data_IF_340776632367
#
_entry.id   IF_340776632367
#
_cell.length_a   1.000
_cell.length_b   1.000
_cell.length_c   1.000
_cell.angle_alpha   90.00
_cell.angle_beta   90.00
_cell.angle_gamma   90.00
#
_symmetry.space_group_name_H-M   'P 1'
#
loop_
_entity.id
_entity.type
_entity.pdbx_description
1 polymer ?
#
# COMPACT_ATOMS: atom_id res chain seq x y z
N UNK A 1 -38.97 30.81 -7.33
CA UNK A 1 -37.60 29.82 -8.21
C UNK A 1 -38.53 29.58 -9.32
N UNK A 2 -38.03 29.71 -10.81
CA UNK A 2 -38.83 29.28 -11.61
C UNK A 2 -38.97 27.57 -11.81
N UNK A 3 -39.95 26.91 -11.73
CA UNK A 3 -39.75 25.52 -11.84
C UNK A 3 -39.15 24.52 -12.17
N UNK A 4 -38.39 24.97 -13.46
CA UNK A 4 -37.56 24.63 -14.49
C UNK A 4 -36.21 24.54 -13.47
N UNK A 5 -36.24 25.59 -12.83
CA UNK A 5 -34.14 25.85 -12.22
C UNK A 5 -34.60 24.72 -11.54
N UNK A 6 -35.34 24.45 -10.30
CA UNK A 6 -35.67 23.30 -9.52
C UNK A 6 -35.50 22.26 -9.96
N UNK A 7 -35.87 21.71 -11.16
CA UNK A 7 -35.32 20.67 -11.94
C UNK A 7 -34.34 20.41 -12.24
N UNK A 8 -33.72 21.20 -13.02
CA UNK A 8 -32.47 21.61 -13.22
C UNK A 8 -31.50 21.28 -11.99
N UNK A 9 -31.55 21.48 -10.97
CA UNK A 9 -30.57 22.09 -9.65
C UNK A 9 -30.98 20.11 -9.59
N UNK A 10 -31.98 19.41 -9.21
CA UNK A 10 -32.36 18.29 -8.45
C UNK A 10 -31.15 17.54 -9.99
N UNK A 11 -31.36 17.95 -11.23
CA UNK A 11 -30.70 16.38 -12.23
C UNK A 11 -29.36 16.90 -12.08
N UNK A 12 -28.33 17.68 -11.69
CA UNK A 12 -27.46 18.14 -12.15
C UNK A 12 -27.05 17.58 -10.23
N UNK A 13 -27.52 17.92 -9.03
CA UNK A 13 -27.23 17.30 -7.80
C UNK A 13 -27.06 15.65 -7.81
N UNK A 14 -28.33 14.95 -8.51
CA UNK A 14 -28.57 13.63 -8.88
C UNK A 14 -27.16 13.18 -9.81
N UNK A 15 -26.96 13.37 -10.47
CA UNK A 15 -25.75 13.27 -11.56
C UNK A 15 -24.49 13.05 -10.83
N UNK A 16 -24.25 14.47 -10.75
CA UNK A 16 -22.87 14.51 -9.80
C UNK A 16 -22.69 13.68 -8.44
N UNK A 17 -23.78 13.74 -7.85
CA UNK A 17 -23.64 12.91 -6.76
C UNK A 17 -23.25 11.37 -6.87
N UNK A 18 -24.02 10.94 -8.03
CA UNK A 18 -23.97 9.30 -8.37
C UNK A 18 -22.45 9.18 -8.62
N UNK A 19 -21.91 10.16 -9.71
CA UNK A 19 -20.91 10.10 -10.26
C UNK A 19 -19.47 9.96 -9.80
N UNK A 20 -19.57 11.27 -8.49
CA UNK A 20 -18.81 11.43 -7.90
C UNK A 20 -18.49 10.39 -6.27
N UNK A 21 -19.64 10.12 -6.27
CA UNK A 21 -20.08 8.73 -5.01
C UNK A 21 -19.47 7.34 -5.58
N UNK A 22 -19.70 7.23 -7.02
CA UNK A 22 -19.01 5.67 -7.15
C UNK A 22 -17.53 5.90 -7.32
N UNK A 23 -17.00 7.07 -7.50
CA UNK A 23 -15.30 6.92 -7.32
C UNK A 23 -15.06 7.03 -6.41
N UNK A 24 -15.66 7.74 -5.51
CA UNK A 24 -15.29 7.70 -3.47
C UNK A 24 -15.81 6.85 -3.06
N UNK A 25 -16.24 5.77 -3.65
CA UNK A 25 -16.80 4.63 -3.19
C UNK A 25 -15.58 3.44 -3.50
N UNK A 26 -15.08 3.56 -4.57
CA UNK A 26 -13.82 2.76 -5.18
C UNK A 26 -12.65 2.71 -4.14
N UNK A 27 -12.49 4.60 -4.44
CA UNK A 27 -11.56 4.89 -3.82
C UNK A 27 -11.57 4.30 -1.70
N UNK A 28 -12.69 4.54 -1.33
CA UNK A 28 -12.73 4.29 0.67
C UNK A 28 -12.96 2.76 0.90
N UNK A 29 -13.45 2.11 -0.74
CA UNK A 29 -13.83 0.20 -0.07
C UNK A 29 -11.88 -0.21 -0.26
N UNK A 30 -11.16 0.57 -1.52
CA UNK A 30 -9.82 0.88 -1.52
C UNK A 30 -9.10 0.85 -0.12
N UNK A 31 -9.21 1.71 0.07
CA UNK A 31 -8.94 2.56 1.25
C UNK A 31 -9.04 1.48 3.19
N UNK A 32 -10.16 0.91 3.01
CA UNK A 32 -10.55 0.25 4.10
C UNK A 32 -9.88 -0.89 3.83
N UNK A 33 -9.09 -1.82 2.64
CA UNK A 33 -8.33 -2.93 2.46
C UNK A 33 -6.66 -2.57 2.97
N UNK A 34 -6.61 -1.36 2.45
CA UNK A 34 -5.11 -0.53 2.78
C UNK A 34 -4.62 -0.83 4.24
N UNK A 35 -5.78 -0.06 5.37
CA UNK A 35 -5.51 -0.34 6.89
C UNK A 35 -4.76 -1.62 7.24
N UNK A 36 -4.77 -2.84 6.36
CA UNK A 36 -4.30 -3.99 6.83
C UNK A 36 -3.25 -4.55 5.21
N UNK A 37 -2.57 -3.50 4.95
CA UNK A 37 -1.47 -3.42 3.85
C UNK A 37 -0.33 -4.26 4.35
N UNK A 38 0.19 -4.24 5.31
CA UNK A 38 1.02 -5.17 6.07
C UNK A 38 0.44 -6.52 6.46
N UNK A 39 -0.38 -6.81 7.07
CA UNK A 39 -0.99 -8.27 7.00
C UNK A 39 -1.30 -8.98 5.93
N UNK A 40 -1.41 -8.30 4.69
CA UNK A 40 -2.09 -8.78 3.40
C UNK A 40 -0.79 -9.06 2.22
N UNK A 41 0.04 -7.94 2.89
CA UNK A 41 1.48 -8.08 2.27
C UNK A 41 1.92 -9.41 2.32
N UNK A 42 1.86 -9.77 4.10
CA UNK A 42 2.24 -11.21 4.74
C UNK A 42 1.17 -12.63 4.03
N UNK A 43 0.19 -12.24 3.94
CA UNK A 43 -0.90 -13.31 3.40
C UNK A 43 -0.24 -13.76 2.09
N UNK A 44 -0.49 -12.98 1.28
CA UNK A 44 0.17 -13.33 0.13
C UNK A 44 1.53 -13.78 -0.59
N UNK A 45 2.83 -13.19 0.42
CA UNK A 45 3.70 -13.66 0.59
C UNK A 45 4.01 -15.00 1.05
N UNK A 46 4.50 -15.89 -0.47
CA UNK A 46 4.36 -17.36 0.37
C UNK A 46 5.25 -17.58 1.83
N UNK A 47 5.12 -18.67 2.50
CA UNK A 47 5.82 -19.17 3.64
C UNK A 47 7.15 -20.06 3.23
N UNK A 48 7.76 -18.90 2.11
CA UNK A 48 9.56 -20.24 2.42
C UNK A 48 9.94 -20.32 3.46
N UNK A 49 9.59 -21.20 4.09
CA UNK A 49 10.18 -21.87 5.43
C UNK A 49 11.88 -20.96 5.21
N UNK A 50 11.98 -20.18 5.66
CA UNK A 50 13.10 -19.95 6.10
C UNK A 50 13.67 -20.20 7.51
N UNK A 51 14.43 -21.27 7.62
CA UNK A 51 15.10 -22.05 8.41
C UNK A 51 15.95 -21.09 8.98
N UNK A 52 15.47 -19.97 10.17
CA UNK A 52 16.48 -18.81 9.91
C UNK A 52 17.30 -19.73 10.49
N UNK A 53 18.68 -18.88 10.15
CA UNK A 53 19.94 -19.10 10.50
C UNK A 53 20.24 -19.29 12.11
N UNK A 54 20.83 -20.37 12.86
CA UNK A 54 20.96 -19.89 14.34
C UNK A 54 21.63 -19.03 14.51
N UNK A 55 21.22 -18.39 15.74
CA UNK A 55 22.02 -17.52 16.76
C UNK A 55 23.43 -17.17 16.74
N UNK A 56 23.54 -18.99 16.85
CA UNK A 56 25.33 -18.81 17.35
C UNK A 56 25.81 -18.74 16.29
N UNK A 57 25.41 -18.62 14.98
CA UNK A 57 26.18 -18.69 13.60
C UNK A 57 26.18 -17.39 13.19
N UNK A 58 25.85 -16.44 13.33
CA UNK A 58 25.31 -14.79 13.12
C UNK A 58 26.84 -14.11 12.88
N UNK A 59 28.04 -14.52 13.55
CA UNK A 59 29.26 -14.38 12.77
C UNK A 59 29.58 -14.84 11.06
N UNK A 60 29.50 -16.21 11.62
CA UNK A 60 30.02 -16.85 10.29
C UNK A 60 28.70 -16.38 9.17
N UNK A 61 27.36 -15.83 9.40
CA UNK A 61 26.95 -15.44 8.77
C UNK A 61 27.14 -13.65 7.96
N UNK A 62 27.61 -12.54 9.12
CA UNK A 62 27.95 -11.72 8.30
C UNK A 62 29.27 -11.58 8.25
N UNK A 63 30.25 -12.53 7.69
CA UNK A 63 31.38 -12.72 7.09
C UNK A 63 31.36 -13.14 5.79
N UNK A 64 30.23 -14.03 6.10
CA UNK A 64 29.99 -14.67 3.99
C UNK A 64 29.21 -13.49 3.16
N UNK A 65 28.41 -13.17 4.64
CA UNK A 65 27.34 -11.87 3.73
C UNK A 65 28.16 -10.72 2.85
N UNK A 66 28.96 -10.27 3.92
CA UNK A 66 30.02 -8.74 3.59
C UNK A 66 30.91 -9.22 2.69
N UNK A 67 31.44 -10.58 2.71
CA UNK A 67 32.54 -11.21 1.39
C UNK A 67 31.64 -10.98 -0.10
N UNK A 68 30.31 -11.62 -0.05
CA UNK A 68 29.66 -11.47 -1.02
C UNK A 68 28.59 -10.62 -1.32
N UNK A 69 28.77 -9.49 -0.47
CA UNK A 69 27.79 -8.37 -0.53
C UNK A 69 28.47 -7.50 0.34
N UNK A 70 29.39 -6.26 -0.58
CA UNK A 70 30.05 -5.32 -0.44
C UNK A 70 29.07 -4.00 0.08
N UNK A 71 27.93 -3.93 -0.71
CA UNK A 71 27.01 -3.27 -0.47
C UNK A 71 26.14 -3.29 0.86
N UNK A 72 26.11 -4.33 1.65
CA UNK A 72 25.61 -4.41 3.20
C UNK A 72 26.35 -3.96 3.88
N UNK A 73 27.83 -3.91 3.62
CA UNK A 73 28.65 -2.83 4.45
C UNK A 73 28.47 -2.11 5.38
N UNK A 74 27.30 -1.28 4.26
CA UNK A 74 27.20 -0.09 4.75
C UNK A 74 26.09 0.21 6.03
N UNK A 75 24.99 -0.34 5.80
CA UNK A 75 23.82 -0.49 6.89
C UNK A 75 22.92 -2.16 6.68
N UNK A 76 23.60 -2.97 7.95
CA UNK A 76 22.40 -4.25 7.48
C UNK A 76 21.63 -4.11 9.18
N UNK A 77 20.94 -5.28 9.64
CA UNK A 77 19.80 -5.23 10.47
C UNK A 77 20.25 -6.94 10.69
N UNK A 78 20.58 -7.19 12.14
CA UNK A 78 20.74 -8.58 12.56
C UNK A 78 19.55 -8.68 13.59
N UNK A 79 18.64 -10.14 13.27
CA UNK A 79 17.28 -10.47 13.90
C UNK A 79 17.60 -10.91 15.02
N UNK A 80 17.80 -10.63 16.16
CA UNK A 80 18.18 -11.39 17.25
C UNK A 80 17.22 -12.20 17.74
N UNK A 81 15.78 -11.90 17.30
CA UNK A 81 14.47 -12.86 17.78
C UNK A 81 14.31 -14.00 17.58
N UNK A 82 13.51 -15.24 17.75
CA UNK A 82 12.90 -15.71 16.88
C UNK A 82 10.81 -15.44 17.21
N UNK A 83 10.85 -14.47 16.52
CA UNK A 83 8.89 -13.79 16.63
C UNK A 83 8.61 -14.72 14.85
N UNK A 84 7.53 -14.60 14.95
CA UNK A 84 6.84 -15.14 14.06
C UNK A 84 7.14 -14.36 12.00
N UNK A 85 7.63 -12.88 12.79
CA UNK A 85 7.48 -11.95 11.74
C UNK A 85 8.59 -12.02 11.26
N UNK A 86 9.63 -12.65 11.77
CA UNK A 86 11.16 -12.74 11.33
C UNK A 86 10.94 -13.98 9.99
N UNK A 87 11.61 -13.42 9.16
CA UNK A 87 11.68 -13.91 7.38
C UNK A 87 13.21 -14.16 7.03
N UNK A 88 13.88 -13.59 8.02
CA UNK A 88 15.19 -13.71 7.89
C UNK A 88 15.99 -13.18 9.01
N UNK A 89 17.40 -13.60 9.49
CA UNK A 89 18.36 -13.45 10.52
C UNK A 89 19.16 -12.19 9.91
N UNK A 90 19.41 -12.17 8.86
CA UNK A 90 20.04 -10.99 8.35
C UNK A 90 19.93 -10.24 7.63
N UNK A 91 19.09 -8.76 7.01
CA UNK A 91 18.64 -8.53 5.84
C UNK A 91 19.50 -6.85 6.04
N UNK A 92 19.62 -6.43 4.49
CA UNK A 92 19.84 -5.15 4.21
C UNK A 92 19.30 -4.08 3.11
N UNK A 93 19.44 -3.08 2.75
CA UNK A 93 18.92 -2.31 1.70
C UNK A 93 20.15 -1.95 1.01
N UNK A 94 20.07 -1.33 -0.63
CA UNK A 94 21.23 -1.21 -1.29
C UNK A 94 21.33 0.40 -1.23
N UNK A 95 20.13 1.01 -0.54
CA UNK A 95 19.76 2.39 -0.25
C UNK A 95 18.40 2.78 0.19
N UNK A 96 18.39 3.93 0.35
CA UNK A 96 16.90 4.78 0.98
C UNK A 96 15.71 4.60 0.08
N UNK A 97 15.98 4.35 -1.05
CA UNK A 97 15.00 4.11 -1.94
C UNK A 97 14.76 2.66 -2.40
N UNK A 98 15.63 2.02 -1.86
CA UNK A 98 15.16 0.60 -2.08
C UNK A 98 14.46 -0.05 -1.30
N UNK A 99 12.97 -0.64 -2.14
CA UNK A 99 11.64 -0.69 -1.10
C UNK A 99 11.91 -2.40 -0.73
N UNK A 100 12.65 -2.89 -1.37
CA UNK A 100 12.63 -4.34 -1.53
C UNK A 100 14.31 -5.08 -0.44
N UNK A 101 13.70 -5.19 0.59
CA UNK A 101 15.13 -5.69 1.60
C UNK A 101 15.84 -7.01 1.35
N UNK A 102 17.10 -6.75 0.89
CA UNK A 102 17.77 -8.27 0.88
C UNK A 102 18.22 -8.80 2.51
N UNK A 103 17.82 -10.16 2.10
CA UNK A 103 18.42 -11.36 3.16
C UNK A 103 19.24 -12.44 2.50
N UNK A 104 20.36 -11.98 3.91
CA UNK A 104 20.94 -13.80 3.62
C UNK A 104 20.69 -14.77 4.77
N UNK A 105 20.82 -15.99 3.79
CA UNK A 105 20.95 -17.08 5.29
C UNK A 105 21.69 -17.86 4.80
N UNK A 106 22.10 -18.61 5.70
CA UNK A 106 23.22 -19.80 5.97
C UNK A 106 22.66 -21.15 5.89
N UNK A 107 23.03 -22.04 4.88
CA UNK A 107 22.35 -23.42 5.21
C UNK A 107 23.57 -23.70 5.97
N UNK A 108 22.67 -25.42 6.55
CA UNK A 108 23.28 -26.23 7.32
C UNK A 108 24.72 -26.62 6.96
N UNK A 109 24.81 -26.60 5.89
CA UNK A 109 26.29 -26.99 4.86
C UNK A 109 27.46 -25.84 5.02
N UNK A 110 27.01 -24.55 5.15
CA UNK A 110 27.70 -23.49 5.36
C UNK A 110 27.36 -22.50 3.53
N UNK A 111 26.66 -22.94 2.95
CA UNK A 111 26.52 -22.41 1.93
C UNK A 111 25.89 -21.25 1.68
N UNK A 112 25.55 -19.98 1.71
CA UNK A 112 25.33 -18.23 1.69
C UNK A 112 24.18 -18.18 0.52
N UNK A 113 23.07 -18.27 0.81
CA UNK A 113 22.04 -18.23 -0.13
C UNK A 113 20.97 -16.24 0.40
N UNK A 114 21.53 -16.41 -0.96
CA UNK A 114 20.57 -14.22 -0.64
C UNK A 114 19.05 -14.71 -1.42
N UNK A 115 18.41 -14.04 -0.92
CA UNK A 115 17.26 -13.87 -1.17
C UNK A 115 16.40 -12.44 -1.15
N UNK A 116 15.77 -11.81 -2.10
CA UNK A 116 15.41 -10.44 -1.67
C UNK A 116 13.92 -10.62 -1.20
N UNK A 117 13.28 -9.94 -0.21
CA UNK A 117 12.03 -9.98 0.31
C UNK A 117 11.58 -9.48 -0.94
N UNK A 118 10.04 -10.71 -0.62
CA UNK A 118 8.95 -11.09 -2.00
C UNK A 118 8.07 -10.23 -1.30
N UNK A 119 8.34 -8.68 -1.19
CA UNK A 119 7.03 -8.28 -0.52
C UNK A 119 6.19 -7.92 -2.00
N UNK A 120 4.81 -8.57 -1.48
CA UNK A 120 3.49 -8.79 -2.48
C UNK A 120 3.27 -7.27 -2.98
N UNK A 121 3.49 -6.93 -4.19
CA UNK A 121 2.81 -6.04 -4.88
C UNK A 121 1.16 -5.42 -4.74
N UNK A 122 0.77 -6.63 -4.14
CA UNK A 122 -0.53 -6.47 -3.81
C UNK A 122 -1.10 -5.18 -2.83
N UNK A 123 -0.67 -5.13 -1.86
CA UNK A 123 -0.87 -4.27 -1.31
C UNK A 123 -0.75 -2.68 -1.81
N UNK A 124 0.40 -2.81 -2.43
CA UNK A 124 0.72 -1.35 -3.13
C UNK A 124 -0.64 -1.11 -4.29
N UNK A 125 -1.03 -2.18 -5.12
CA UNK A 125 -1.68 -2.42 -6.27
C UNK A 125 -3.14 -1.51 -5.13
N UNK A 126 -3.70 -2.15 -4.21
CA UNK A 126 -4.59 -2.12 -3.61
C UNK A 126 -4.72 -0.30 -3.28
N UNK A 127 -3.61 0.41 -2.73
CA UNK A 127 -3.16 1.14 -2.45
C UNK A 127 -3.50 2.48 -3.88
N UNK A 128 -2.73 1.90 -4.96
CA UNK A 128 -2.73 3.02 -6.01
C UNK A 128 -4.35 2.70 -6.88
N UNK A 129 -5.16 1.77 -6.22
CA UNK A 129 -6.74 2.19 -6.59
C UNK A 129 -7.42 2.79 -5.13
N UNK A 130 -7.00 2.85 -4.24
CA UNK A 130 -7.53 3.66 -3.28
C UNK A 130 -6.91 5.17 -3.92
N UNK A 131 -5.91 5.67 -4.50
CA UNK A 131 -5.72 7.22 -4.74
C UNK A 131 -6.22 7.20 -5.91
N UNK A 132 -6.23 6.48 -6.63
CA UNK A 132 -6.82 7.21 -8.13
C UNK A 132 -7.59 6.29 -8.74
N UNK A 133 -9.20 5.80 -8.11
CA UNK A 133 -9.81 4.65 -8.04
C UNK A 133 -9.47 3.91 -9.41
N UNK A 134 -8.28 3.79 -9.70
CA UNK A 134 -8.25 3.28 -11.19
C UNK A 134 -8.33 3.50 -12.40
N UNK A 135 -7.98 4.93 -12.10
CA UNK A 135 -8.05 5.15 -13.25
C UNK A 135 -6.91 5.28 -13.87
N UNK A 136 -6.10 5.06 -15.29
CA UNK A 136 -4.90 4.49 -16.01
C UNK A 136 -4.11 5.90 -16.47
N UNK A 137 -3.33 6.16 -16.39
CA UNK A 137 -2.14 6.94 -16.25
C UNK A 137 -1.57 7.50 -15.66
N UNK A 138 -0.57 8.26 -15.27
CA UNK A 138 0.16 8.81 -14.28
C UNK A 138 -0.49 8.76 -13.14
N UNK A 139 0.15 8.33 -11.86
CA UNK A 139 -0.34 8.25 -10.95
C UNK A 139 -0.57 9.41 -10.29
N UNK A 140 0.07 10.62 -10.32
CA UNK A 140 -0.24 11.94 -10.10
C UNK A 140 -1.31 12.55 -10.66
N UNK A 141 -1.70 12.01 -12.20
CA UNK A 141 -3.10 12.17 -12.75
C UNK A 141 -3.82 11.44 -12.21
N UNK A 142 -4.18 10.66 -12.00
CA UNK A 142 -5.28 9.80 -10.85
C UNK A 142 -5.58 10.34 -9.70
N UNK A 143 -4.35 11.04 -8.99
CA UNK A 143 -4.73 11.26 -7.48
C UNK A 143 -5.29 12.93 -7.69
N UNK A 144 -5.18 13.53 -8.43
CA UNK A 144 -5.49 15.07 -8.86
C UNK A 144 -6.84 14.88 -9.40
N UNK A 145 -7.53 13.62 -10.05
CA UNK A 145 -8.55 13.53 -10.69
C UNK A 145 -9.43 13.23 -9.25
N UNK A 146 -8.48 12.42 -8.56
CA UNK A 146 -9.91 12.14 -7.30
C UNK A 146 -9.96 13.44 -6.11
N UNK A 147 -8.52 14.08 -6.17
CA UNK A 147 -9.10 15.35 -5.29
C UNK A 147 -9.89 16.11 -5.88
N UNK A 148 -9.65 16.62 -7.72
CA UNK A 148 -10.85 17.09 -7.62
C UNK A 148 -12.81 17.17 -7.53
N UNK A 149 -12.60 15.10 -7.66
CA UNK A 149 -13.68 14.50 -7.18
C UNK A 149 -14.22 14.43 -6.23
N UNK A 150 -13.42 14.48 -4.94
CA UNK A 150 -13.97 14.89 -3.32
C UNK A 150 -14.08 16.10 -3.44
N UNK A 151 -13.68 17.07 -4.24
CA UNK A 151 -14.01 18.38 -4.05
C UNK A 151 -15.63 18.73 -4.79
N UNK A 152 -15.99 18.09 -5.79
CA UNK A 152 -17.27 17.97 -6.24
C UNK A 152 -18.01 17.57 -5.37
N UNK A 153 -17.92 16.33 -5.04
CA UNK A 153 -18.60 15.68 -3.69
C UNK A 153 -19.09 16.38 -2.76
N UNK A 154 -17.79 17.06 -1.96
CA UNK A 154 -18.24 17.94 -1.00
C UNK A 154 -19.12 18.82 -1.45
N UNK A 155 -19.41 19.79 -2.35
CA UNK A 155 -20.20 20.75 -3.47
C UNK A 155 -21.21 19.80 -3.12
N UNK A 156 -21.44 18.50 -3.43
CA UNK A 156 -23.19 17.85 -3.62
C UNK A 156 -23.26 17.28 -2.45
N UNK A 157 -22.77 17.38 -1.21
CA UNK A 157 -23.30 17.00 -0.34
C UNK A 157 -24.16 18.70 0.84
N UNK A 158 -23.27 19.56 0.31
CA UNK A 158 -23.90 21.14 0.26
C UNK A 158 -25.11 21.20 -0.32
N UNK A 159 -24.91 21.03 -1.14
CA UNK A 159 -26.15 21.08 -2.62
C UNK A 159 -27.26 20.22 -1.72
N UNK A 160 -27.19 19.06 -1.80
CA UNK A 160 -28.50 18.01 -1.29
C UNK A 160 -28.82 18.91 0.39
N UNK A 161 -27.83 19.11 1.03
CA UNK A 161 -28.67 19.51 2.38
C UNK A 161 -29.49 21.20 1.73
N UNK A 162 -29.46 21.80 1.23
CA UNK A 162 -30.06 22.85 0.45
C UNK A 162 -31.29 22.34 -0.33
N UNK A 163 -31.09 21.19 -1.00
CA UNK A 163 -32.48 20.50 -1.87
C UNK A 163 -32.99 19.94 -0.64
N UNK A 164 -32.84 18.99 0.56
CA UNK A 164 -33.90 18.74 1.54
C UNK A 164 -34.39 19.70 2.61
N UNK A 165 -33.98 20.10 3.25
CA UNK A 165 -33.55 21.12 4.37
C UNK A 165 -35.67 21.67 4.08
N UNK A 166 -35.71 22.77 2.91
CA UNK A 166 -37.02 23.17 2.65
C UNK A 166 -38.29 22.09 2.66
N UNK A 167 -37.86 20.56 2.34
CA UNK A 167 -38.86 19.26 2.86
C UNK A 167 -39.04 19.32 4.37
N UNK A 168 -38.58 19.61 5.11
CA UNK A 168 -38.44 19.18 6.67
C UNK A 168 -38.97 20.22 7.81
N UNK A 169 -39.41 21.04 6.89
CA UNK A 169 -40.00 22.50 7.67
C UNK A 169 -41.30 22.53 7.23
#
# INVERSE_FOLDING_TARGET
>A
MRSDVVRLYKVVHTWTGITAGMFLFIAFYAGSITVFAEPLARWVSSPAPVRLTALARSDELIAHTLAARPDAAKEFTLHLGETEDLWARLTWRKGKDDRTPWSAELSHEGDLRLAQSYRSSLADFVDNIHRTAGIPGANDIGETIMGVVSAVYAVALVSGLVIVLPSLV
#
